data_IF_592933293525
#
_entry.id   IF_592933293525
#
_cell.length_a   1.000
_cell.length_b   1.000
_cell.length_c   1.000
_cell.angle_alpha   90.00
_cell.angle_beta   90.00
_cell.angle_gamma   90.00
#
_symmetry.space_group_name_H-M   'P 1'
#
loop_
_entity.id
_entity.type
_entity.pdbx_description
1 polymer ?
#
# COMPACT_ATOMS: atom_id res chain seq x y z
N UNK A 1 10.49 18.41 -5.42
CA UNK A 1 9.36 16.99 -5.05
C UNK A 1 8.03 17.83 -4.96
N UNK A 2 7.02 17.37 -5.98
CA UNK A 2 6.14 18.03 -5.58
C UNK A 2 5.06 18.48 -4.12
N UNK A 3 4.93 18.98 -3.93
CA UNK A 3 4.21 18.88 -2.46
C UNK A 3 3.19 18.13 -2.82
N UNK A 4 2.69 17.14 -1.52
CA UNK A 4 1.74 16.72 -1.38
C UNK A 4 0.53 17.48 -0.99
N UNK A 5 -0.36 16.95 -1.47
CA UNK A 5 -1.87 17.55 -1.08
C UNK A 5 -2.44 17.04 0.38
N UNK A 6 -2.81 17.86 1.45
CA UNK A 6 -3.03 17.55 2.78
C UNK A 6 -3.69 15.99 2.89
N UNK A 7 -4.52 15.52 2.32
CA UNK A 7 -5.47 14.12 2.16
C UNK A 7 -3.96 12.62 2.22
N UNK A 8 -3.09 13.12 0.89
CA UNK A 8 -1.79 12.28 0.41
C UNK A 8 -1.06 12.44 1.65
N UNK A 9 -0.64 13.75 1.75
CA UNK A 9 0.49 13.77 3.33
C UNK A 9 0.10 12.79 4.51
N UNK A 10 -1.80 13.05 4.76
CA UNK A 10 -1.58 12.53 5.92
C UNK A 10 -1.47 10.79 5.81
N UNK A 11 -2.30 10.27 4.92
CA UNK A 11 -1.82 8.91 4.34
C UNK A 11 -0.76 8.40 4.21
N UNK A 12 0.27 9.60 4.01
CA UNK A 12 1.55 8.93 3.98
C UNK A 12 1.97 8.55 5.11
N UNK A 13 2.07 9.74 5.96
CA UNK A 13 2.62 9.73 6.85
C UNK A 13 2.20 8.44 8.30
N UNK A 14 0.85 8.17 7.96
CA UNK A 14 0.29 7.37 9.00
C UNK A 14 0.86 6.05 8.70
N UNK A 15 0.99 5.67 7.26
CA UNK A 15 0.96 4.77 6.11
C UNK A 15 2.53 4.12 7.27
N UNK A 16 3.41 5.20 6.93
CA UNK A 16 4.97 4.76 6.95
C UNK A 16 5.10 4.77 8.89
N UNK A 17 4.27 4.76 9.82
CA UNK A 17 4.66 4.73 11.05
C UNK A 17 3.43 3.37 10.88
N UNK A 18 2.33 2.74 10.05
CA UNK A 18 2.29 1.16 10.62
C UNK A 18 2.93 0.31 9.95
N UNK A 19 3.92 0.71 8.70
CA UNK A 19 4.91 -0.22 8.21
C UNK A 19 6.41 -0.52 9.07
N UNK A 20 6.43 0.80 9.70
CA UNK A 20 7.71 0.65 10.50
C UNK A 20 7.29 -0.11 11.77
N UNK A 21 6.15 0.24 12.19
CA UNK A 21 5.55 -0.35 13.68
C UNK A 21 5.35 -2.28 13.09
N UNK A 22 5.03 -2.09 12.28
CA UNK A 22 4.19 -3.35 11.83
C UNK A 22 6.06 -4.45 11.94
N UNK A 23 6.83 -4.03 10.88
CA UNK A 23 7.88 -4.77 10.26
C UNK A 23 9.07 -4.68 12.13
N UNK A 24 9.37 -3.33 12.71
CA UNK A 24 10.08 -3.81 13.59
C UNK A 24 9.56 -4.42 15.08
N UNK A 25 8.26 -4.32 15.35
CA UNK A 25 7.48 -5.35 16.01
C UNK A 25 7.46 -6.57 16.13
N UNK A 26 6.99 -6.76 14.40
CA UNK A 26 6.83 -8.58 14.18
C UNK A 26 8.36 -9.20 14.59
N UNK A 27 9.48 -8.70 14.16
CA UNK A 27 10.88 -9.13 14.34
C UNK A 27 11.14 -9.22 15.53
N UNK A 28 10.24 -8.27 16.39
CA UNK A 28 10.55 -8.36 18.11
C UNK A 28 9.79 -9.51 19.07
N UNK A 29 8.43 -9.61 18.32
CA UNK A 29 7.65 -10.29 19.44
C UNK A 29 6.91 -11.31 18.38
N UNK A 30 7.59 -11.59 17.01
CA UNK A 30 6.98 -12.36 16.04
C UNK A 30 5.65 -12.40 15.59
N UNK A 31 4.98 -13.44 14.69
CA UNK A 31 3.58 -13.15 14.39
C UNK A 31 2.62 -12.98 15.04
N UNK A 32 2.53 -13.03 16.80
CA UNK A 32 1.39 -13.19 16.97
C UNK A 32 1.70 -10.82 18.16
N UNK A 33 2.53 -10.46 17.47
CA UNK A 33 3.19 -8.93 17.99
C UNK A 33 1.63 -8.10 18.20
N UNK A 34 0.72 -7.77 17.92
CA UNK A 34 -0.05 -7.10 17.94
C UNK A 34 -0.93 -7.57 19.56
N UNK A 35 -0.78 -8.37 20.12
CA UNK A 35 -1.39 -8.88 21.34
C UNK A 35 -0.58 -8.63 22.08
N UNK A 36 1.16 -8.43 21.61
CA UNK A 36 2.41 -7.82 22.84
C UNK A 36 1.88 -6.59 23.29
N UNK A 37 1.37 -5.83 21.90
CA UNK A 37 1.27 -4.17 22.29
C UNK A 37 0.53 -3.20 22.42
N UNK A 38 -0.93 -4.23 22.26
CA UNK A 38 -2.32 -3.73 22.72
C UNK A 38 -2.72 -4.40 24.02
N UNK A 39 -3.18 -3.75 24.74
CA UNK A 39 -4.69 -4.15 25.38
C UNK A 39 -5.47 -5.26 24.90
N UNK A 40 -5.75 -6.18 25.43
CA UNK A 40 -7.26 -7.06 25.38
C UNK A 40 -8.36 -6.52 24.49
N UNK A 41 -8.34 -5.08 25.46
CA UNK A 41 -9.92 -4.14 25.38
C UNK A 41 -9.41 -3.22 24.00
N UNK A 42 -8.58 -2.96 23.68
CA UNK A 42 -7.76 -2.68 22.50
C UNK A 42 -8.11 -3.10 21.23
N UNK A 43 -7.69 -4.57 21.47
CA UNK A 43 -7.68 -5.30 19.66
C UNK A 43 -9.33 -5.52 19.92
N UNK A 44 -10.38 -6.05 21.09
CA UNK A 44 -11.28 -5.98 20.39
C UNK A 44 -11.65 -4.73 20.19
N UNK A 45 -11.68 -3.47 20.05
CA UNK A 45 -12.29 -2.03 19.58
C UNK A 45 -11.79 -2.19 18.35
N UNK A 46 -10.02 -2.21 17.93
CA UNK A 46 -9.74 -2.57 16.70
C UNK A 46 -10.52 -3.60 15.61
N UNK A 47 -10.82 -4.92 16.61
CA UNK A 47 -11.55 -5.72 15.87
C UNK A 47 -12.94 -5.31 15.20
N UNK A 48 -13.83 -4.36 16.07
CA UNK A 48 -15.26 -4.21 16.16
C UNK A 48 -14.87 -2.87 15.00
N UNK A 49 -13.93 -2.45 14.73
CA UNK A 49 -13.71 -1.32 13.72
C UNK A 49 -13.38 -2.56 12.57
N UNK A 50 -12.49 -3.10 12.28
CA UNK A 50 -12.16 -3.54 11.01
C UNK A 50 -13.89 -4.68 10.75
N UNK A 51 -14.89 -5.49 11.65
CA UNK A 51 -15.71 -5.95 10.89
C UNK A 51 -17.14 -4.76 10.83
N UNK A 52 -16.96 -3.59 11.39
CA UNK A 52 -17.85 -2.85 11.19
C UNK A 52 -17.73 -2.37 9.73
N UNK A 53 -16.68 -2.20 9.10
CA UNK A 53 -16.38 -1.95 8.02
C UNK A 53 -16.04 -2.55 7.19
N UNK A 54 -15.85 -4.46 7.52
CA UNK A 54 -16.02 -4.74 6.47
C UNK A 54 -17.93 -5.09 6.09
N UNK A 55 -18.88 -5.02 7.19
CA UNK A 55 -20.09 -5.29 7.20
C UNK A 55 -20.40 -3.77 5.93
N UNK A 56 -19.91 -2.53 6.17
CA UNK A 56 -20.18 -1.59 5.94
C UNK A 56 -19.91 -1.27 3.82
N UNK A 57 -18.60 -1.87 4.01
CA UNK A 57 -17.71 -1.79 2.71
C UNK A 57 -18.41 -3.24 1.63
N UNK A 58 -18.83 -4.36 2.13
CA UNK A 58 -18.71 -5.70 1.30
C UNK A 58 -20.92 -5.05 1.12
N UNK A 59 -21.66 -4.29 2.23
CA UNK A 59 -22.90 -4.06 1.50
C UNK A 59 -22.93 -2.95 -0.16
N UNK A 60 -21.53 -2.68 0.19
CA UNK A 60 -21.14 -1.63 -1.08
C UNK A 60 -20.68 -2.48 -2.25
N UNK A 61 -20.12 -3.96 -2.12
CA UNK A 61 -19.89 -4.47 -3.48
C UNK A 61 -18.22 -4.87 -3.24
N UNK A 62 -17.35 -4.61 -2.31
CA UNK A 62 -16.50 -4.62 -1.93
C UNK A 62 -16.47 -6.12 -1.12
N UNK A 63 -15.13 -6.88 -2.02
CA UNK A 63 -15.20 -7.72 -1.54
C UNK A 63 -14.06 -8.61 0.19
N UNK A 64 -13.39 -7.29 -0.08
CA UNK A 64 -12.62 -7.97 1.38
C UNK A 64 -11.91 -5.98 2.01
N UNK A 65 -11.93 -6.50 3.59
CA UNK A 65 -10.80 -4.81 4.05
C UNK A 65 -9.72 -5.81 4.52
N UNK A 66 -8.65 -4.46 4.69
CA UNK A 66 -7.39 -5.01 5.25
C UNK A 66 -7.40 -6.29 6.59
N UNK A 67 -7.08 -7.51 6.75
CA UNK A 67 -6.70 -8.14 7.79
C UNK A 67 -6.16 -7.73 8.30
N UNK A 68 -5.03 -6.84 8.81
CA UNK A 68 -3.86 -6.03 9.74
C UNK A 68 -4.71 -5.39 10.32
N UNK A 69 -4.68 -4.84 11.98
CA UNK A 69 -5.30 -5.00 13.00
C UNK A 69 -4.80 -3.37 13.29
N UNK A 70 -3.20 -3.01 13.05
CA UNK A 70 -2.81 -1.63 12.52
C UNK A 70 -3.33 -0.96 11.61
N UNK A 71 -4.05 -1.47 10.99
CA UNK A 71 -5.30 -0.27 9.76
C UNK A 71 -6.01 -0.06 10.17
N UNK A 72 -6.64 -0.09 11.35
CA UNK A 72 -7.96 0.37 12.23
C UNK A 72 -7.42 1.02 13.65
N UNK A 73 -6.02 1.25 13.72
CA UNK A 73 -5.38 2.05 14.64
C UNK A 73 -5.37 3.65 14.39
N UNK A 74 -5.82 4.17 15.31
CA UNK A 74 -6.32 5.62 15.44
C UNK A 74 -4.76 6.38 15.35
N UNK A 75 -4.39 7.53 15.05
CA UNK A 75 -2.84 8.30 14.77
C UNK A 75 -2.41 8.38 16.37
N UNK A 76 -3.22 9.01 17.41
CA UNK A 76 -2.98 8.28 18.95
C UNK A 76 -2.50 6.87 19.05
N UNK A 77 -2.89 6.17 18.78
CA UNK A 77 -2.14 4.88 19.24
C UNK A 77 -0.99 4.54 18.86
N UNK A 78 -0.83 4.94 17.33
CA UNK A 78 0.32 4.77 16.81
C UNK A 78 1.64 5.46 17.51
N UNK A 79 1.34 6.89 18.24
CA UNK A 79 2.34 7.81 18.66
C UNK A 79 2.16 7.15 20.01
N UNK A 80 1.46 6.86 20.55
CA UNK A 80 1.99 6.20 21.78
C UNK A 80 2.45 4.71 22.29
N UNK A 81 2.34 4.03 20.80
CA UNK A 81 3.04 2.48 20.11
C UNK A 81 4.55 3.02 19.93
N UNK A 82 5.00 4.47 19.40
CA UNK A 82 5.98 5.02 18.80
C UNK A 82 7.07 5.19 20.44
N UNK A 83 5.78 6.12 20.89
CA UNK A 83 6.73 5.87 22.45
C UNK A 83 6.99 5.41 23.66
N UNK A 84 6.48 4.10 23.47
CA UNK A 84 6.46 2.83 24.69
C UNK A 84 7.70 1.86 23.74
N UNK A 85 7.85 1.93 22.33
CA UNK A 85 8.95 1.01 21.98
C UNK A 85 10.20 1.59 21.42
N UNK A 86 10.33 2.91 21.92
CA UNK A 86 11.08 3.97 21.29
C UNK A 86 12.68 3.04 20.69
N UNK A 87 12.83 2.18 21.66
CA UNK A 87 14.51 1.92 21.65
C UNK A 87 14.50 0.81 20.24
N UNK A 88 13.45 0.09 20.01
CA UNK A 88 13.44 -0.35 18.55
C UNK A 88 13.35 0.44 18.03
N UNK A 89 12.37 1.56 18.05
CA UNK A 89 12.25 2.37 16.71
C UNK A 89 13.75 3.74 16.47
N UNK A 90 14.20 3.86 16.88
CA UNK A 90 15.21 4.83 17.13
C UNK A 90 16.03 4.68 15.78
N UNK A 91 16.49 3.49 15.81
CA UNK A 91 17.61 3.12 14.47
C UNK A 91 16.58 3.73 13.02
N UNK A 92 15.21 4.03 13.14
CA UNK A 92 14.71 4.09 11.67
C UNK A 92 14.41 5.76 12.12
N UNK A 93 13.72 6.08 13.38
CA UNK A 93 13.42 7.74 13.60
C UNK A 93 14.35 8.65 14.07
N UNK A 94 15.57 7.92 14.37
CA UNK A 94 16.56 9.45 15.34
C UNK A 94 16.33 9.41 16.69
N UNK A 95 16.52 10.83 16.81
CA UNK A 95 16.15 11.38 18.03
C UNK A 95 14.77 11.28 18.48
N UNK A 96 14.59 10.98 19.87
CA UNK A 96 13.19 10.86 20.37
C UNK A 96 12.23 12.11 20.61
N UNK A 97 12.84 13.75 21.03
CA UNK A 97 12.90 14.67 21.19
C UNK A 97 12.57 15.40 19.80
N UNK A 98 13.02 15.38 18.78
CA UNK A 98 12.70 15.90 17.51
C UNK A 98 11.38 15.32 16.91
N UNK A 99 11.90 14.13 16.80
CA UNK A 99 10.10 12.98 16.27
C UNK A 99 9.02 13.33 17.43
N UNK A 100 8.92 12.99 18.31
CA UNK A 100 7.79 13.60 19.51
C UNK A 100 7.52 15.18 18.69
N UNK A 101 8.15 15.61 18.49
CA UNK A 101 7.72 17.49 18.17
C UNK A 101 7.35 17.19 16.80
N UNK A 102 7.97 16.84 16.09
CA UNK A 102 7.52 16.34 14.45
C UNK A 102 5.61 16.06 14.30
N UNK A 103 5.57 14.58 15.42
CA UNK A 103 4.13 13.91 15.47
C UNK A 103 3.14 14.87 16.52
N UNK A 104 3.52 15.57 17.43
CA UNK A 104 2.91 16.66 17.72
C UNK A 104 2.57 17.27 16.63
N UNK A 105 3.45 18.01 16.06
CA UNK A 105 2.94 19.12 15.30
C UNK A 105 1.82 18.56 13.74
N UNK A 106 2.11 17.30 13.30
CA UNK A 106 1.15 16.63 12.51
C UNK A 106 0.15 16.16 12.79
N UNK A 107 0.13 16.08 14.38
CA UNK A 107 -1.55 16.07 15.06
C UNK A 107 -2.08 16.57 15.21
N UNK A 108 -1.49 18.05 15.40
CA UNK A 108 -2.25 19.34 15.34
C UNK A 108 -2.97 19.25 14.15
N UNK A 109 -1.80 19.30 12.95
CA UNK A 109 -2.54 19.57 11.64
C UNK A 109 -3.78 18.72 11.07
N UNK A 110 -3.48 17.23 11.46
CA UNK A 110 -4.37 16.46 11.09
C UNK A 110 -6.07 16.46 11.81
N UNK A 111 -5.66 16.90 12.82
CA UNK A 111 -7.01 17.04 13.45
C UNK A 111 -7.76 18.80 12.95
N UNK A 112 -7.05 19.43 12.32
CA UNK A 112 -7.94 20.67 11.56
C UNK A 112 -8.37 20.42 10.42
N UNK A 113 -7.97 18.81 9.51
CA UNK A 113 -8.21 18.17 8.32
C UNK A 113 -9.40 17.33 8.80
N UNK A 114 -9.47 16.86 10.01
CA UNK A 114 -10.08 15.56 10.36
C UNK A 114 -11.81 16.38 10.62
N UNK A 115 -11.56 17.81 11.18
CA UNK A 115 -12.62 18.93 11.41
C UNK A 115 -13.17 19.74 9.89
N UNK A 116 -12.79 18.82 9.21
CA UNK A 116 -13.04 19.62 7.61
C UNK A 116 -12.70 21.19 7.46
N UNK A 117 -11.98 21.32 8.17
CA UNK A 117 -10.92 23.22 8.20
C UNK A 117 -9.92 23.35 7.44
N UNK A 118 -9.84 24.24 6.64
CA UNK A 118 -9.19 24.01 5.58
C UNK A 118 -7.54 24.64 5.97
N UNK A 119 -7.02 24.24 5.50
CA UNK A 119 -5.19 24.58 6.05
C UNK A 119 -4.60 25.77 5.51
N UNK A 120 -3.42 26.48 6.13
CA UNK A 120 -3.44 27.69 5.70
C UNK A 120 -2.06 27.22 4.25
N UNK A 121 -1.57 27.87 3.69
CA UNK A 121 -0.51 27.51 2.58
C UNK A 121 0.75 26.93 2.97
N UNK A 122 1.40 27.58 4.55
CA UNK A 122 2.58 27.46 5.36
C UNK A 122 2.44 26.29 6.05
N UNK A 123 0.90 25.75 6.42
CA UNK A 123 0.71 24.69 7.08
C UNK A 123 0.58 23.46 6.28
N UNK A 124 -0.26 23.84 5.16
CA UNK A 124 -0.17 22.30 3.90
C UNK A 124 1.53 21.97 3.58
N UNK A 125 2.53 23.32 3.16
CA UNK A 125 3.74 22.47 3.05
C UNK A 125 4.65 21.97 4.77
N UNK A 126 4.00 22.53 5.87
CA UNK A 126 4.45 21.64 6.85
C UNK A 126 3.86 20.37 7.47
N UNK A 127 2.87 20.46 6.99
CA UNK A 127 2.33 19.04 7.04
C UNK A 127 2.86 18.09 6.20
N UNK A 128 3.20 18.42 4.99
CA UNK A 128 3.78 18.05 3.48
C UNK A 128 5.18 17.55 3.63
N UNK A 129 6.26 18.59 4.57
CA UNK A 129 7.44 18.12 4.98
C UNK A 129 7.51 17.19 6.19
N UNK A 130 6.78 17.39 7.38
CA UNK A 130 6.43 16.40 8.22
C UNK A 130 6.27 15.23 7.54
N UNK A 131 5.21 15.02 6.70
CA UNK A 131 5.13 13.71 6.16
C UNK A 131 6.07 12.92 5.22
N UNK A 132 7.02 13.99 4.49
CA UNK A 132 8.04 13.80 3.75
C UNK A 132 9.28 13.15 4.39
N UNK A 133 9.56 13.58 5.29
CA UNK A 133 10.50 13.31 6.47
C UNK A 133 10.33 11.81 7.44
N UNK A 134 9.07 12.00 7.98
CA UNK A 134 8.68 10.10 8.70
C UNK A 134 9.18 9.89 7.56
N UNK A 135 8.27 9.49 6.32
CA UNK A 135 8.44 8.51 5.09
C UNK A 135 10.17 8.04 4.38
N UNK A 136 10.86 8.79 4.36
CA UNK A 136 11.98 9.30 3.84
C UNK A 136 12.83 7.96 5.17
N UNK A 137 12.43 8.68 6.10
CA UNK A 137 13.15 8.13 7.35
C UNK A 137 12.90 6.80 7.47
N UNK A 138 11.68 6.29 7.82
CA UNK A 138 11.32 4.83 7.49
C UNK A 138 11.63 4.28 6.46
N UNK A 139 11.53 4.66 5.45
CA UNK A 139 12.27 4.23 4.01
C UNK A 139 13.56 3.76 3.97
N UNK A 140 14.39 4.74 4.93
CA UNK A 140 15.78 3.97 4.40
C UNK A 140 15.99 3.46 5.45
N UNK A 141 15.38 3.36 6.99
CA UNK A 141 15.70 2.49 7.81
C UNK A 141 15.42 0.64 7.21
N UNK A 142 14.07 0.67 6.53
CA UNK A 142 13.56 -0.40 5.90
C UNK A 142 14.83 -0.87 4.93
N UNK A 143 14.85 0.19 3.90
CA UNK A 143 15.73 -0.30 2.79
C UNK A 143 17.09 -0.60 3.13
N UNK A 144 17.76 -0.86 4.61
CA UNK A 144 18.98 -1.01 6.05
C UNK A 144 18.74 -2.58 6.05
N UNK A 145 17.55 -2.75 5.88
CA UNK A 145 17.16 -4.50 6.73
C UNK A 145 17.24 -4.96 5.34
N UNK A 146 16.08 -4.62 4.18
CA UNK A 146 16.42 -5.65 2.77
C UNK A 146 16.92 -4.97 2.32
N UNK A 147 18.85 -5.50 2.22
CA UNK A 147 19.74 -4.96 1.20
C UNK A 147 19.35 -4.72 -0.19
N UNK A 148 18.26 -6.06 -0.83
CA UNK A 148 17.79 -5.98 -2.01
C UNK A 148 16.54 -4.58 -2.32
N UNK A 149 16.36 -4.13 -1.51
CA UNK A 149 15.41 -2.94 -1.25
C UNK A 149 15.88 -1.50 -1.09
N UNK A 150 17.61 -1.63 -1.44
CA UNK A 150 18.05 -0.22 -1.54
C UNK A 150 18.39 -0.13 -3.43
N UNK A 151 17.81 -1.34 -3.93
CA UNK A 151 18.38 -1.24 -5.28
C UNK A 151 17.35 -1.75 -6.48
N UNK A 152 16.02 -1.58 -5.61
CA UNK A 152 15.37 -2.13 -6.69
C UNK A 152 13.81 -1.47 -6.12
N UNK A 153 12.82 -0.85 -7.44
CA UNK A 153 12.10 -0.32 -7.12
C UNK A 153 11.17 -1.21 -5.84
N UNK A 154 9.56 -0.84 -5.40
CA UNK A 154 8.50 -1.88 -4.68
C UNK A 154 7.61 -1.32 -4.97
N UNK A 155 6.43 -2.67 -5.20
CA UNK A 155 4.89 -2.00 -5.38
C UNK A 155 4.56 -1.94 -3.55
N UNK A 156 4.16 -1.08 -3.34
CA UNK A 156 3.81 -0.43 -2.02
C UNK A 156 1.68 -0.96 -1.90
N UNK A 157 1.10 -0.70 -3.44
CA UNK A 157 0.01 -0.89 -2.95
C UNK A 157 -0.54 -1.56 -4.69
N UNK A 158 -1.27 -2.57 -5.11
CA UNK A 158 -2.25 -2.71 -6.12
C UNK A 158 -3.08 -3.25 -5.54
N UNK A 159 -4.54 -2.65 -6.23
CA UNK A 159 -5.84 -2.88 -5.57
C UNK A 159 -6.83 -2.65 -6.87
N UNK A 160 -7.96 -3.84 -6.64
CA UNK A 160 -8.81 -3.74 -7.69
C UNK A 160 -10.18 -2.75 -7.36
N UNK A 161 -11.28 -2.51 -8.49
CA UNK A 161 -12.23 -1.76 -7.80
C UNK A 161 -13.07 -2.54 -7.17
N UNK A 162 -12.93 -4.09 -7.08
CA UNK A 162 -13.66 -4.44 -6.24
C UNK A 162 -13.11 -4.63 -4.55
N UNK A 163 -11.50 -4.27 -4.49
CA UNK A 163 -11.20 -3.76 -2.73
C UNK A 163 -10.16 -5.26 -3.19
N UNK A 164 -10.07 -6.22 -3.45
CA UNK A 164 -8.87 -7.21 -3.93
C UNK A 164 -7.68 -6.37 -3.62
N UNK A 165 -6.56 -6.63 -2.92
CA UNK A 165 -5.64 -5.96 -3.11
C UNK A 165 -4.30 -6.96 -2.19
N UNK A 166 -3.00 -6.03 -2.73
CA UNK A 166 -1.78 -6.53 -2.14
C UNK A 166 -1.70 -6.74 -0.71
N UNK A 167 -2.31 -6.01 0.24
CA UNK A 167 -2.73 -5.91 1.63
C UNK A 167 -3.17 -7.31 2.29
N UNK A 168 -3.59 -8.00 1.34
CA UNK A 168 -4.36 -8.72 1.73
C UNK A 168 -3.84 -10.37 0.99
N UNK A 169 -2.47 -10.39 0.28
CA UNK A 169 -1.88 -10.75 -0.27
C UNK A 169 -1.41 -11.82 0.06
N UNK A 170 -1.17 -13.03 -0.78
CA UNK A 170 -0.25 -13.81 -0.07
C UNK A 170 1.46 -13.73 -0.64
N UNK A 171 2.46 -13.05 -0.32
CA UNK A 171 3.97 -12.89 -0.22
C UNK A 171 4.35 -13.61 -0.20
N UNK A 172 4.52 -14.46 -2.03
CA UNK A 172 5.36 -15.95 -1.96
C UNK A 172 6.65 -15.57 -2.43
N UNK A 173 7.30 -14.72 -2.54
CA UNK A 173 9.11 -13.75 -2.50
C UNK A 173 9.01 -12.26 -2.26
N UNK A 174 10.14 -12.00 -1.85
CA UNK A 174 9.98 -10.43 -1.38
C UNK A 174 9.84 -9.96 -3.55
N UNK A 175 8.72 -9.22 -3.15
CA UNK A 175 8.38 -7.87 -4.14
C UNK A 175 7.51 -9.32 -5.00
N UNK A 176 6.98 -10.52 -4.55
CA UNK A 176 6.32 -10.99 -5.67
C UNK A 176 5.02 -11.85 -5.05
N UNK A 177 3.96 -10.92 -5.19
CA UNK A 177 2.25 -11.30 -4.25
C UNK A 177 1.38 -12.08 -5.36
N UNK A 178 0.09 -12.77 -4.73
CA UNK A 178 -0.73 -13.61 -5.26
C UNK A 178 -1.61 -12.92 -4.45
N UNK A 179 -3.01 -12.21 -4.87
CA UNK A 179 -4.53 -12.42 -4.79
C UNK A 179 -4.85 -13.06 -5.02
N UNK A 180 -5.53 -14.01 -4.48
CA UNK A 180 -6.68 -15.07 -4.71
C UNK A 180 -8.20 -14.36 -4.27
N UNK A 181 -8.79 -13.67 -5.76
CA UNK A 181 -9.82 -12.73 -5.60
C UNK A 181 -10.98 -13.30 -5.06
N UNK A 182 -11.45 -14.79 -5.51
CA UNK A 182 -12.78 -15.09 -5.53
C UNK A 182 -13.38 -14.63 -5.84
N UNK A 183 -13.65 -13.41 -7.12
CA UNK A 183 -14.18 -12.88 -7.60
C UNK A 183 -14.66 -12.97 -9.15
N UNK A 184 -15.97 -13.80 -9.25
CA UNK A 184 -16.11 -14.05 -10.74
C UNK A 184 -16.79 -13.24 -11.51
N UNK A 185 -16.19 -12.70 -13.03
CA UNK A 185 -16.17 -11.63 -14.09
C UNK A 185 -16.90 -12.63 -15.13
N UNK A 186 -17.14 -11.60 -16.02
CA UNK A 186 -18.08 -11.85 -17.28
C UNK A 186 -17.91 -11.10 -18.16
N UNK A 187 -17.99 -11.48 -19.52
CA UNK A 187 -17.52 -10.33 -20.66
C UNK A 187 -18.33 -9.14 -20.56
N UNK A 188 -17.69 -8.24 -20.78
CA UNK A 188 -18.53 -6.82 -20.74
C UNK A 188 -18.46 -6.30 -19.12
N UNK A 189 -17.97 -7.12 -18.58
CA UNK A 189 -17.30 -6.36 -16.99
C UNK A 189 -16.41 -5.96 -17.35
N UNK A 190 -15.56 -4.58 -15.71
CA UNK A 190 -15.04 -3.55 -16.02
C UNK A 190 -14.40 -3.36 -15.02
N UNK A 191 -12.84 -3.32 -14.73
CA UNK A 191 -12.09 -3.87 -13.79
C UNK A 191 -11.16 -2.98 -13.66
N UNK A 192 -11.19 -1.94 -12.56
CA UNK A 192 -9.86 -0.71 -12.58
C UNK A 192 -9.00 -0.84 -11.58
N UNK A 193 -7.84 -1.00 -11.78
CA UNK A 193 -7.20 -1.23 -10.85
C UNK A 193 -6.16 0.00 -10.67
N UNK A 194 -6.15 0.51 -9.43
CA UNK A 194 -5.09 1.32 -8.59
C UNK A 194 -3.71 0.96 -7.86
N UNK A 195 -2.46 1.48 -8.44
CA UNK A 195 -1.13 0.78 -8.18
C UNK A 195 -0.64 2.05 -7.70
N UNK A 196 0.35 2.02 -6.60
CA UNK A 196 1.43 2.66 -5.95
C UNK A 196 2.90 1.83 -5.93
N UNK A 197 3.70 2.91 -6.15
CA UNK A 197 5.32 2.25 -6.44
C UNK A 197 6.03 3.43 -5.72
N UNK A 198 7.63 3.09 -5.18
CA UNK A 198 8.17 3.69 -5.15
C UNK A 198 9.88 3.39 -5.43
N UNK A 199 10.38 4.17 -5.76
CA UNK A 199 12.28 3.71 -6.32
C UNK A 199 12.79 4.01 -4.66
N UNK A 200 14.07 3.45 -4.31
CA UNK A 200 14.47 3.91 -3.18
C UNK A 200 15.64 5.18 -4.20
N UNK A 201 16.17 5.00 -5.62
CA UNK A 201 16.84 5.96 -6.30
C UNK A 201 16.35 7.09 -6.95
N UNK A 202 14.94 6.90 -6.68
CA UNK A 202 14.10 8.06 -7.67
C UNK A 202 14.16 8.13 -8.84
N UNK A 203 14.35 6.88 -9.76
CA UNK A 203 14.42 6.69 -11.43
C UNK A 203 12.46 6.72 -11.60
N UNK A 204 12.36 6.37 -13.34
CA UNK A 204 11.26 6.35 -13.35
C UNK A 204 11.06 4.91 -13.52
N UNK A 205 9.35 4.92 -13.00
CA UNK A 205 8.74 3.78 -13.14
C UNK A 205 7.61 3.76 -13.82
N UNK A 206 7.84 2.49 -14.27
CA UNK A 206 6.92 1.63 -15.62
C UNK A 206 6.22 0.68 -15.10
N UNK A 207 4.97 0.68 -15.58
CA UNK A 207 4.02 -0.70 -14.81
C UNK A 207 3.83 -1.07 -16.68
N UNK A 208 3.59 -2.14 -16.22
CA UNK A 208 2.98 -3.82 -17.75
C UNK A 208 1.62 -4.10 -16.81
N UNK A 209 0.20 -4.38 -17.50
CA UNK A 209 -0.45 -5.32 -17.15
C UNK A 209 -0.26 -6.30 -18.47
N UNK A 210 -0.81 -7.77 -18.15
CA UNK A 210 -0.86 -9.21 -18.54
C UNK A 210 -1.96 -9.28 -17.89
N UNK A 211 -2.99 -9.45 -19.03
CA UNK A 211 -4.28 -10.11 -19.19
C UNK A 211 -4.52 -11.25 -18.88
N UNK A 212 -5.68 -12.38 -18.95
CA UNK A 212 -5.54 -13.67 -18.98
C UNK A 212 -5.27 -13.99 -20.28
N UNK A 213 -5.71 -13.84 -21.49
CA UNK A 213 -5.52 -13.77 -22.46
C UNK A 213 -4.17 -13.35 -23.29
N UNK A 214 -3.04 -13.42 -22.47
CA UNK A 214 -1.11 -13.05 -22.64
C UNK A 214 -1.18 -11.79 -23.23
N UNK A 215 -2.43 -11.16 -23.31
CA UNK A 215 -1.88 -9.51 -24.18
C UNK A 215 -1.15 -8.71 -23.03
N UNK A 216 -0.02 -7.82 -23.17
CA UNK A 216 0.68 -7.15 -22.29
C UNK A 216 0.29 -5.43 -22.40
N UNK A 217 -0.06 -5.14 -21.38
CA UNK A 217 -0.04 -3.74 -22.04
C UNK A 217 0.81 -2.66 -21.24
N UNK A 218 1.09 -1.40 -22.22
CA UNK A 218 2.64 -0.96 -21.48
C UNK A 218 2.42 0.49 -21.90
N UNK A 219 3.33 1.72 -21.68
CA UNK A 219 3.00 3.30 -22.14
C UNK A 219 2.58 3.30 -23.20
N UNK A 220 2.27 2.62 -24.15
CA UNK A 220 2.11 2.60 -25.36
C UNK A 220 0.23 2.57 -25.74
N UNK A 221 -0.37 1.96 -24.87
CA UNK A 221 -1.50 1.86 -24.39
C UNK A 221 -2.72 2.83 -24.12
N UNK A 222 -3.69 2.71 -24.74
CA UNK A 222 -4.69 3.46 -24.51
C UNK A 222 -5.30 3.61 -23.53
N UNK A 223 -5.71 2.17 -22.83
CA UNK A 223 -6.46 1.77 -21.58
C UNK A 223 -5.86 2.87 -20.16
N UNK A 224 -4.86 3.45 -19.99
CA UNK A 224 -4.53 4.36 -19.02
C UNK A 224 -3.05 4.72 -18.87
N UNK A 225 -2.36 6.25 -17.73
CA UNK A 225 -0.82 5.93 -17.67
C UNK A 225 -0.60 4.82 -16.99
N UNK A 226 0.78 4.57 -17.91
CA UNK A 226 1.49 3.10 -16.90
C UNK A 226 2.55 3.84 -16.57
N UNK A 227 3.12 5.20 -16.37
CA UNK A 227 4.12 5.46 -15.82
C UNK A 227 4.27 6.56 -14.56
N UNK A 228 5.04 6.43 -13.64
CA UNK A 228 5.13 7.53 -12.44
C UNK A 228 4.86 6.25 -11.40
N UNK A 229 5.00 6.70 -9.99
CA UNK A 229 4.97 6.71 -8.68
C UNK A 229 3.40 6.01 -8.62
N UNK A 230 2.09 6.29 -9.28
CA UNK A 230 1.00 6.00 -9.10
C UNK A 230 0.32 5.61 -9.92
N UNK A 231 -0.76 5.03 -10.18
CA UNK A 231 -1.17 5.10 -11.50
C UNK A 231 -2.37 3.67 -11.86
N UNK A 232 -3.57 4.82 -12.77
CA UNK A 232 -5.02 4.23 -12.47
C UNK A 232 -4.87 2.98 -14.17
N UNK A 233 -5.47 2.07 -13.74
CA UNK A 233 -5.56 1.56 -15.02
C UNK A 233 -6.87 0.15 -15.76
N UNK A 234 -7.28 0.27 -16.61
CA UNK A 234 -8.76 -0.65 -16.62
C UNK A 234 -8.64 -1.38 -17.38
N UNK A 235 -9.26 -2.65 -16.94
CA UNK A 235 -9.79 -3.81 -17.92
C UNK A 235 -10.63 -4.14 -17.96
N UNK A 236 -11.18 -3.99 -19.66
CA UNK A 236 -12.45 -4.44 -20.19
C UNK A 236 -12.24 -6.10 -20.74
N UNK A 237 -13.23 -6.56 -19.76
CA UNK A 237 -13.02 -8.50 -19.73
C UNK A 237 -13.99 -8.67 -20.98
N UNK A 238 -13.46 -9.36 -21.84
CA UNK A 238 -13.68 -9.85 -23.22
C UNK A 238 -14.23 -11.77 -22.95
N UNK A 239 -14.93 -12.41 -24.32
CA UNK A 239 -14.68 -13.80 -24.37
C UNK A 239 -13.68 -14.21 -24.49
N UNK A 240 -12.65 -13.80 -24.90
CA UNK A 240 -11.16 -14.11 -24.87
C UNK A 240 -10.47 -14.35 -23.33
N UNK A 241 -11.26 -13.85 -22.51
CA UNK A 241 -11.01 -13.72 -20.79
C UNK A 241 -11.25 -15.45 -20.21
N UNK A 242 -12.56 -15.78 -20.65
CA UNK A 242 -13.50 -16.83 -20.07
C UNK A 242 -12.63 -18.21 -20.36
N UNK A 243 -12.33 -17.96 -18.75
CA UNK A 243 -11.40 -19.43 -17.84
C UNK A 243 -11.74 -19.46 -16.48
N UNK A 244 -11.75 -20.82 -16.03
CA UNK A 244 -11.90 -21.32 -14.57
C UNK A 244 -10.64 -21.04 -13.95
N UNK A 245 -9.91 -20.09 -14.58
CA UNK A 245 -8.57 -19.82 -13.33
C UNK A 245 -8.10 -18.83 -14.38
N UNK A 246 -8.32 -17.29 -15.05
CA UNK A 246 -8.19 -15.94 -15.22
C UNK A 246 -6.74 -15.34 -14.33
N UNK A 247 -5.32 -15.17 -15.15
CA UNK A 247 -4.73 -14.69 -13.97
C UNK A 247 -4.36 -12.89 -14.53
N UNK A 248 -4.77 -12.04 -13.89
CA UNK A 248 -3.89 -10.65 -14.40
C UNK A 248 -2.54 -10.26 -13.62
N UNK A 249 -1.83 -10.26 -14.34
CA UNK A 249 -0.38 -9.62 -14.07
C UNK A 249 -0.16 -8.25 -14.00
N UNK A 250 0.37 -7.77 -12.54
CA UNK A 250 0.82 -6.04 -12.77
C UNK A 250 2.39 -6.90 -12.61
N UNK A 251 3.16 -5.93 -13.29
CA UNK A 251 4.58 -5.91 -12.93
C UNK A 251 5.11 -4.49 -12.92
N UNK A 252 6.26 -4.66 -12.32
CA UNK A 252 6.56 -3.02 -12.04
C UNK A 252 8.03 -3.10 -12.39
N UNK A 253 8.51 -2.40 -12.85
CA UNK A 253 9.86 -2.17 -13.45
C UNK A 253 10.15 -0.13 -13.44
N UNK A 254 11.52 -0.15 -13.63
CA UNK A 254 12.55 0.90 -13.70
C UNK A 254 13.18 0.87 -14.51
N UNK A 255 13.69 2.08 -14.96
CA UNK A 255 14.48 2.28 -15.97
C UNK A 255 16.14 2.13 -15.92
N UNK A 256 16.40 2.00 -14.63
CA UNK A 256 17.33 1.24 -14.42
C UNK A 256 18.48 -0.03 -15.25
N UNK A 257 19.56 -0.43 -15.14
CA UNK A 257 20.13 -1.25 -15.72
C UNK A 257 20.07 -2.40 -15.30
N UNK A 258 19.76 -2.19 -13.97
CA UNK A 258 19.65 -4.12 -12.94
C UNK A 258 17.76 -3.94 -12.66
N UNK A 259 17.37 -5.42 -12.29
CA UNK A 259 16.13 -5.35 -11.70
C UNK A 259 16.36 -6.64 -11.18
N UNK A 260 15.53 -6.26 -10.05
CA UNK A 260 15.22 -7.48 -9.04
C UNK A 260 15.37 -8.95 -9.12
N UNK A 261 14.79 -9.12 -10.71
CA UNK A 261 13.97 -10.46 -11.11
C UNK A 261 15.31 -10.74 -12.17
N UNK A 262 16.22 -9.76 -12.06
CA UNK A 262 17.36 -10.37 -13.49
C UNK A 262 17.24 -10.50 -15.06
N UNK A 263 17.00 -11.62 -15.30
CA UNK A 263 16.41 -12.53 -16.66
C UNK A 263 15.19 -11.92 -16.93
N UNK A 264 14.32 -11.75 -16.44
CA UNK A 264 12.66 -12.13 -16.29
C UNK A 264 12.18 -9.90 -16.65
N UNK A 265 13.25 -9.62 -16.41
CA UNK A 265 13.39 -7.99 -16.55
C UNK A 265 12.23 -7.53 -15.87
N UNK A 266 12.11 -7.41 -14.37
CA UNK A 266 11.41 -6.57 -13.86
C UNK A 266 11.65 -6.36 -12.46
N UNK A 267 10.80 -5.69 -11.37
CA UNK A 267 11.22 -5.71 -10.16
C UNK A 267 10.36 -5.91 -8.92
N UNK A 268 8.87 -5.99 -9.53
CA UNK A 268 7.81 -6.17 -8.69
C UNK A 268 6.66 -6.75 -9.47
N UNK A 269 6.63 -7.81 -9.13
CA UNK A 269 4.98 -8.81 -9.67
C UNK A 269 3.83 -9.25 -8.65
N UNK A 270 2.68 -8.34 -8.65
CA UNK A 270 1.65 -8.91 -8.26
C UNK A 270 0.66 -9.83 -9.24
N UNK A 271 0.04 -10.84 -8.82
CA UNK A 271 -0.98 -12.12 -9.69
C UNK A 271 -2.64 -11.47 -9.15
N UNK A 272 -3.23 -11.11 -9.93
CA UNK A 272 -4.51 -11.30 -9.32
C UNK A 272 -5.20 -12.67 -10.11
N UNK A 273 -5.99 -13.66 -9.22
CA UNK A 273 -6.54 -14.67 -10.17
C UNK A 273 -8.17 -14.61 -9.68
N UNK A 274 -9.14 -14.14 -11.04
CA UNK A 274 -10.10 -14.47 -10.97
C UNK A 274 -10.69 -16.16 -11.72
N UNK A 275 -12.14 -15.80 -11.64
CA UNK A 275 -13.08 -16.62 -12.25
C UNK A 275 -14.23 -15.94 -13.52
N UNK A 276 -13.70 -16.39 -15.04
CA UNK A 276 -14.32 -15.59 -16.02
C UNK A 276 -15.22 -16.91 -16.50
N UNK A 277 -16.75 -16.65 -16.29
CA UNK A 277 -17.70 -16.98 -16.60
C UNK A 277 -18.29 -16.65 -18.14
N UNK A 278 -18.68 -17.97 -18.57
CA UNK A 278 -19.63 -17.19 -19.82
C UNK A 278 -20.63 -16.56 -19.99
N UNK A 279 -21.12 -15.71 -20.66
CA UNK A 279 -22.36 -14.73 -20.64
C UNK A 279 -23.71 -15.43 -19.86
N UNK A 280 -24.24 -14.93 -19.30
CA UNK A 280 -25.78 -15.18 -18.68
C UNK A 280 -26.53 -15.44 -19.78
N UNK A 281 -26.92 -16.33 -20.18
CA UNK A 281 -27.90 -16.70 -21.54
C UNK A 281 -29.53 -15.78 -21.17
#
# INVERSE_FOLDING_TARGET
>A
MPLMTPSVALASCERSLRDLLTIVLREKFGADWIRHVFEETDVAILRNKQETEQKRRTKRGVVAVSGNLIEYAEFTQLTRLINKHWEALNGALGAKKEITVLLDRFEALRNTVAHSRELLPFEEELLSAIAGEIRNRVTIHISGKDAAGQYFPRIELVRDSFGNSTETAVQNQPQLFSVATGTTLRPGDVVTFTCRAVDPQNRGLFWAFQTPDGVRHTSDDPYGATFGEAVEWTWEVTDKHISGIAVLAVTLTSDGNYHRYGAAGYDSIVAFTYEVLPPLS
#
